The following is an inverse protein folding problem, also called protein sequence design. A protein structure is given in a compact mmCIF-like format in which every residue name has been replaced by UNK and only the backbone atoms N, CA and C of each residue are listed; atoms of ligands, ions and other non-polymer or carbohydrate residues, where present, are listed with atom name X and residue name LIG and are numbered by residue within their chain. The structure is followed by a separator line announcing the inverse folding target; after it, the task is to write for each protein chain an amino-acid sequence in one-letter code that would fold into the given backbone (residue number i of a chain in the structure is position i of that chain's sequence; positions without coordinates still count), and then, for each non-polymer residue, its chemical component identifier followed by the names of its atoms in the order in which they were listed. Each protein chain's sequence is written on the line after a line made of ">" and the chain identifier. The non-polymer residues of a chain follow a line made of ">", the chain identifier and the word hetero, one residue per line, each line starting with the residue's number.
data_IF_218626298141
#
_entry.id   IF_218626298141
#
_cell.length_a   1.000
_cell.length_b   1.000
_cell.length_c   1.000
_cell.angle_alpha   90.00
_cell.angle_beta   90.00
_cell.angle_gamma   90.00
#
_symmetry.space_group_name_H-M   'P 1'
#
loop_
_entity.id
_entity.type
_entity.pdbx_description
1 polymer ?
#
# COMPACT_ATOMS: atom_id res chain seq x y z
N UNK A 1 12.67 -11.99 -9.97
CA UNK A 1 11.48 -12.59 -9.24
C UNK A 1 10.48 -11.21 -8.93
N UNK A 2 9.45 -11.46 -8.84
CA UNK A 2 8.10 -10.32 -9.18
C UNK A 2 7.84 -9.77 -7.53
N UNK A 3 7.73 -8.38 -7.49
CA UNK A 3 7.56 -7.59 -6.53
C UNK A 3 6.13 -7.21 -6.46
N UNK A 4 5.21 -8.25 -5.84
CA UNK A 4 3.61 -8.18 -5.91
C UNK A 4 3.26 -7.14 -5.01
N UNK A 5 2.12 -6.86 -5.16
CA UNK A 5 2.01 -5.34 -4.27
C UNK A 5 2.15 -5.82 -2.33
N UNK A 6 1.16 -6.86 -1.90
CA UNK A 6 1.60 -7.41 -0.33
C UNK A 6 3.02 -6.74 0.00
N UNK A 7 3.45 -7.71 -0.86
CA UNK A 7 5.20 -7.13 -0.09
C UNK A 7 5.80 -5.87 -0.03
N UNK A 8 5.34 -5.47 -1.32
CA UNK A 8 5.98 -3.80 -1.47
C UNK A 8 4.78 -2.62 0.00
N UNK A 9 3.73 -3.18 -0.16
CA UNK A 9 2.76 -2.58 0.88
C UNK A 9 3.75 -2.87 2.61
N UNK A 10 3.98 -4.06 2.72
CA UNK A 10 4.89 -4.80 3.81
C UNK A 10 5.47 -4.00 4.04
N UNK A 11 6.81 -3.85 3.15
CA UNK A 11 7.96 -3.17 2.94
C UNK A 11 7.67 -1.64 3.17
N UNK A 12 6.49 -1.25 2.99
CA UNK A 12 6.37 0.46 2.94
C UNK A 12 6.21 0.51 4.58
N UNK A 13 5.53 0.41 5.13
CA UNK A 13 4.62 0.15 5.95
C UNK A 13 6.09 -0.02 7.25
N UNK A 14 7.15 -1.24 7.22
CA UNK A 14 8.09 -1.57 7.61
C UNK A 14 9.19 -0.48 7.98
N UNK A 15 9.18 0.43 6.50
CA UNK A 15 10.02 1.19 6.15
C UNK A 15 9.56 2.46 6.93
N UNK A 16 8.33 3.03 6.91
CA UNK A 16 8.02 4.35 7.37
C UNK A 16 7.28 4.00 9.07
N UNK A 17 7.66 2.74 9.57
CA UNK A 17 6.74 2.37 10.75
C UNK A 17 5.61 2.71 11.40
N UNK A 18 5.17 2.51 9.65
CA UNK A 18 3.28 2.73 10.13
C UNK A 18 2.36 1.27 10.42
N UNK A 19 1.27 1.90 11.15
CA UNK A 19 1.06 0.66 11.58
C UNK A 19 -0.59 0.24 10.50
N UNK A 20 -0.94 -0.88 10.43
CA UNK A 20 -2.07 -0.89 8.95
C UNK A 20 -3.27 -0.04 9.62
N UNK A 21 -3.84 0.18 10.74
CA UNK A 21 -4.75 0.88 11.01
C UNK A 21 -3.84 2.46 10.47
N UNK A 22 -2.78 2.96 10.89
CA UNK A 22 -2.14 4.59 10.93
C UNK A 22 -2.44 4.65 9.27
N UNK A 23 -2.16 3.66 8.84
CA UNK A 23 -2.19 3.58 6.75
C UNK A 23 -3.87 3.74 6.31
N UNK A 24 -4.37 2.62 7.06
CA UNK A 24 -5.84 2.66 6.40
C UNK A 24 -6.31 4.34 6.92
N UNK A 25 -5.74 4.89 7.68
CA UNK A 25 -6.36 6.15 8.08
C UNK A 25 -6.04 7.54 7.34
N UNK A 26 -4.70 7.19 6.60
CA UNK A 26 -4.27 8.00 5.94
C UNK A 26 -4.58 8.20 5.12
N UNK A 27 -5.42 6.92 4.32
CA UNK A 27 -5.67 6.70 2.60
C UNK A 27 -7.23 6.92 2.54
N UNK A 28 -7.74 6.73 3.89
CA UNK A 28 -9.99 6.66 4.17
C UNK A 28 -10.02 5.07 3.58
N UNK A 29 -9.43 4.30 4.24
CA UNK A 29 -9.91 2.58 3.66
C UNK A 29 -9.99 2.17 5.02
N UNK A 30 -10.95 0.50 5.27
CA UNK A 30 -10.55 0.31 6.31
C UNK A 30 -9.50 -0.73 6.63
N UNK A 31 -9.06 -0.73 8.17
CA UNK A 31 -7.85 -1.67 8.32
C UNK A 31 -8.16 -2.89 8.21
N UNK A 32 -9.38 -3.67 7.94
CA UNK A 32 -9.77 -5.18 7.07
C UNK A 32 -9.26 -5.30 5.99
N UNK A 33 -9.24 -4.02 5.06
CA UNK A 33 -9.06 -4.13 3.72
C UNK A 33 -7.75 -3.84 3.57
N UNK A 34 -6.67 -3.27 4.14
CA UNK A 34 -5.10 -3.06 4.40
C UNK A 34 -5.00 -4.75 4.75
N UNK A 35 -5.72 -5.52 5.51
CA UNK A 35 -4.75 -6.66 6.00
C UNK A 35 -5.20 -7.56 5.25
N UNK A 36 -6.05 -7.24 4.08
CA UNK A 36 -6.59 -8.19 3.20
C UNK A 36 -5.28 -8.69 1.91
N UNK A 37 -4.63 -7.17 1.76
CA UNK A 37 -3.81 -6.66 0.58
C UNK A 37 -2.83 -7.25 0.89
N UNK A 38 -2.06 -6.85 2.51
CA UNK A 38 -0.77 -7.88 2.91
C UNK A 38 -0.68 -9.39 3.02
N UNK A 39 -2.26 -10.07 2.99
CA UNK A 39 -2.20 -11.19 2.59
C UNK A 39 -2.06 -11.71 1.32
N UNK A 40 -2.16 -11.20 0.66
CA UNK A 40 -2.52 -10.51 -1.27
C UNK A 40 -3.71 -11.63 -1.51
N UNK A 41 -4.61 -11.48 -0.03
CA UNK A 41 -6.06 -11.96 -1.07
C UNK A 41 -6.71 -10.64 -1.87
N UNK A 42 -6.37 -9.44 -2.05
CA UNK A 42 -6.81 -8.62 -2.76
C UNK A 42 -5.87 -7.71 -2.67
N UNK A 43 -6.23 -6.92 -4.22
CA UNK A 43 -5.67 -5.42 -4.49
C UNK A 43 -5.96 -4.47 -4.67
N UNK A 44 -5.31 -3.71 -4.15
CA UNK A 44 -5.95 -2.21 -4.47
C UNK A 44 -6.85 -2.00 -5.62
N UNK A 45 -7.79 -1.08 -5.22
CA UNK A 45 -8.41 -0.65 -6.37
C UNK A 45 -7.72 1.03 -6.72
N UNK A 46 -7.87 1.28 -7.84
CA UNK A 46 -7.56 2.65 -8.88
C UNK A 46 -7.64 3.86 -7.50
N UNK A 47 -8.69 3.97 -7.27
CA UNK A 47 -9.32 5.02 -5.95
C UNK A 47 -7.98 4.91 -4.99
N UNK A 48 -8.26 3.48 -4.14
CA UNK A 48 -7.11 3.24 -2.88
C UNK A 48 -5.48 3.81 -4.04
N UNK A 49 -5.12 3.12 -5.08
CA UNK A 49 -4.08 3.48 -5.35
C UNK A 49 -3.51 4.75 -5.16
N UNK A 50 -4.63 5.43 -5.92
CA UNK A 50 -3.71 6.83 -6.46
C UNK A 50 -4.09 7.96 -4.74
N UNK A 51 -5.26 7.22 -3.57
CA UNK A 51 -5.02 7.94 -2.76
C UNK A 51 -3.48 7.46 -1.61
N UNK A 52 -3.18 6.08 -1.93
CA UNK A 52 -2.11 6.16 -1.31
C UNK A 52 -0.89 7.10 -2.12
N UNK A 53 -0.71 6.96 -3.36
CA UNK A 53 0.40 8.07 -3.86
C UNK A 53 0.15 9.11 -3.53
N UNK A 54 -0.77 9.91 -3.64
CA UNK A 54 -1.11 11.13 -2.71
C UNK A 54 -1.22 11.72 -1.54
N UNK A 55 -1.18 10.81 -0.49
CA UNK A 55 -1.17 10.54 1.14
C UNK A 55 0.43 10.10 1.22
N UNK A 56 1.01 9.61 0.84
CA UNK A 56 2.39 9.31 1.02
C UNK A 56 3.48 10.12 0.10
N UNK A 57 3.08 11.23 -0.59
CA UNK A 57 3.77 11.46 -1.75
C UNK A 57 4.35 10.40 -2.13
N UNK A 58 4.30 9.79 -2.93
CA UNK A 58 5.13 8.65 -3.40
C UNK A 58 4.39 8.30 -5.19
N UNK A 59 5.21 7.73 -5.94
CA UNK A 59 4.68 7.47 -7.25
C UNK A 59 3.67 6.47 -7.12
N UNK A 60 2.66 6.24 -7.66
CA UNK A 60 2.00 5.03 -7.92
C UNK A 60 2.46 3.59 -8.84
N UNK A 61 3.40 4.14 -9.37
CA UNK A 61 4.28 3.27 -10.20
C UNK A 61 4.84 2.19 -8.91
N UNK A 62 5.63 2.68 -7.63
CA UNK A 62 6.13 2.12 -6.89
C UNK A 62 5.31 0.73 -6.08
N UNK A 63 4.01 1.63 -6.08
CA UNK A 63 3.01 0.39 -5.40
C UNK A 63 2.53 -0.54 -6.51
N UNK A 64 3.00 -0.07 -7.39
CA UNK A 64 2.57 -1.15 -8.75
C UNK A 64 3.64 -2.19 -8.66
N UNK A 65 4.83 -2.08 -8.46
CA UNK A 65 5.93 -2.78 -8.33
C UNK A 65 6.83 -2.37 -10.41
N UNK A 66 6.48 -1.11 -10.28
CA UNK A 66 7.01 -0.81 -11.94
C UNK A 66 8.10 -0.06 -11.52
N UNK A 67 8.54 0.92 -10.67
CA UNK A 67 9.86 1.70 -10.36
C UNK A 67 10.03 1.25 -9.00
N UNK A 68 10.96 1.15 -8.75
CA UNK A 68 11.73 1.10 -7.46
C UNK A 68 12.27 2.82 -6.62
N UNK A 69 11.88 2.72 -5.65
CA UNK A 69 11.61 3.82 -4.70
C UNK A 69 10.77 4.67 -4.42
#
# INVERSE_FOLDING_TARGET
>A
MENNFSEILKDFLAENNLSQVAFAKAIGVKQSQVSEWLKGKAKPDYDSLKNMALAFNVSADYFLGIKEY
#
